data_IF_859587023046
#
_entry.id   IF_859587023046
#
_cell.length_a   1.000
_cell.length_b   1.000
_cell.length_c   1.000
_cell.angle_alpha   90.00
_cell.angle_beta   90.00
_cell.angle_gamma   90.00
#
_symmetry.space_group_name_H-M   'P 1'
#
loop_
_entity.id
_entity.type
_entity.pdbx_description
1 polymer ?
#
# COMPACT_ATOMS: atom_id res chain seq x y z
N UNK A 1 52.86 -46.03 -4.12
CA UNK A 1 51.76 -44.50 -3.13
C UNK A 1 51.36 -44.13 -3.81
N UNK A 2 50.03 -44.47 -4.70
CA UNK A 2 49.10 -43.87 -5.36
C UNK A 2 47.93 -43.37 -3.83
N UNK A 3 48.45 -41.75 -4.39
CA UNK A 3 47.05 -40.77 -3.08
C UNK A 3 46.11 -40.87 -4.01
N UNK A 4 44.55 -41.24 -3.61
CA UNK A 4 43.85 -40.69 -5.02
C UNK A 4 42.91 -40.06 -3.99
N UNK A 5 42.53 -38.41 -3.95
CA UNK A 5 42.30 -37.52 -3.40
C UNK A 5 40.56 -37.56 -3.77
N UNK A 6 39.69 -37.59 -2.94
CA UNK A 6 37.91 -38.00 -3.26
C UNK A 6 37.93 -36.11 -3.22
N UNK A 7 37.40 -35.56 -3.94
CA UNK A 7 36.85 -34.29 -4.01
C UNK A 7 35.37 -34.42 -3.80
N UNK A 8 34.85 -33.57 -2.61
CA UNK A 8 33.79 -33.34 -1.77
C UNK A 8 33.21 -32.52 -2.92
N UNK A 9 32.12 -33.42 -3.51
CA UNK A 9 31.11 -32.75 -3.93
C UNK A 9 30.60 -31.40 -3.19
N UNK A 10 30.42 -30.45 -3.41
CA UNK A 10 29.31 -29.12 -3.14
C UNK A 10 27.75 -29.42 -3.63
N UNK A 11 26.93 -30.16 -2.31
CA UNK A 11 25.88 -30.00 -2.65
C UNK A 11 24.92 -29.05 -2.42
N UNK A 12 25.81 -27.59 -1.74
CA UNK A 12 25.27 -26.80 -1.09
C UNK A 12 24.58 -25.39 -1.92
N UNK A 13 24.76 -25.31 -3.09
CA UNK A 13 24.21 -24.07 -4.15
C UNK A 13 22.76 -24.56 -4.24
N UNK A 14 21.97 -25.57 -4.62
CA UNK A 14 20.64 -25.61 -5.17
C UNK A 14 19.74 -25.17 -3.92
N UNK A 15 19.35 -25.10 -2.47
CA UNK A 15 19.05 -25.44 -1.73
C UNK A 15 18.77 -23.85 -1.91
N UNK A 16 19.57 -22.54 -1.36
CA UNK A 16 19.20 -21.31 -1.66
C UNK A 16 18.47 -20.73 -2.71
N UNK A 17 18.89 -21.48 -3.97
CA UNK A 17 18.14 -20.72 -5.40
C UNK A 17 16.46 -20.91 -5.22
N UNK A 18 16.46 -22.42 -4.68
CA UNK A 18 14.62 -22.75 -4.81
C UNK A 18 14.01 -21.43 -4.14
N UNK A 19 14.08 -21.87 -2.93
CA UNK A 19 13.71 -20.50 -1.67
C UNK A 19 13.72 -19.49 -2.12
N UNK A 20 14.68 -18.73 -2.61
CA UNK A 20 14.97 -17.18 -3.34
C UNK A 20 13.94 -17.30 -4.69
N UNK A 21 13.43 -18.18 -5.24
CA UNK A 21 12.23 -18.21 -6.31
C UNK A 21 10.58 -17.73 -5.46
N UNK A 22 10.65 -18.86 -4.29
CA UNK A 22 9.10 -19.09 -4.04
C UNK A 22 9.06 -17.53 -3.39
N UNK A 23 9.72 -17.05 -2.48
CA UNK A 23 9.88 -15.87 -2.20
C UNK A 23 9.51 -14.76 -3.38
N UNK A 24 9.92 -14.36 -4.29
CA UNK A 24 10.20 -13.74 -5.17
C UNK A 24 8.24 -13.68 -5.81
N UNK A 25 7.72 -15.23 -6.17
CA UNK A 25 6.80 -15.52 -6.46
C UNK A 25 5.54 -15.76 -5.77
N UNK A 26 5.47 -15.11 -4.47
CA UNK A 26 4.68 -15.40 -3.53
C UNK A 26 4.06 -13.94 -3.10
N UNK A 27 3.01 -13.13 -3.77
CA UNK A 27 2.13 -12.31 -3.91
C UNK A 27 1.40 -11.96 -2.72
N UNK A 28 1.34 -12.08 -1.33
CA UNK A 28 0.25 -12.42 -0.48
C UNK A 28 -0.88 -11.39 -0.44
N UNK A 29 -0.02 -10.09 -0.97
CA UNK A 29 -1.01 -8.86 -1.05
C UNK A 29 -2.08 -8.84 -2.34
N UNK A 30 -2.05 -9.88 -3.37
CA UNK A 30 -3.03 -9.96 -4.72
C UNK A 30 -3.98 -10.79 -3.89
N UNK A 31 -3.93 -11.43 -2.81
CA UNK A 31 -4.90 -12.36 -2.32
C UNK A 31 -6.33 -12.25 -1.66
N UNK A 32 -7.37 -12.00 -2.70
CA UNK A 32 -8.83 -11.87 -2.32
C UNK A 32 -9.18 -12.14 -0.70
N UNK A 33 -8.62 -13.09 -0.36
CA UNK A 33 -9.05 -13.28 1.51
C UNK A 33 -8.36 -12.41 1.78
N UNK A 34 -8.59 -11.47 2.70
CA UNK A 34 -8.35 -10.27 3.56
C UNK A 34 -6.91 -11.11 4.51
N UNK A 35 -7.58 -11.73 5.17
CA UNK A 35 -6.78 -13.14 6.63
C UNK A 35 -5.83 -13.68 5.60
N UNK A 36 -5.24 -13.83 4.50
CA UNK A 36 -4.28 -14.18 3.91
C UNK A 36 -3.54 -13.68 3.19
N UNK A 37 -4.03 -12.28 2.72
CA UNK A 37 -3.43 -11.15 2.61
C UNK A 37 -3.04 -10.41 3.39
N UNK A 38 -2.98 -9.81 4.83
CA UNK A 38 -3.01 -9.31 5.42
C UNK A 38 -2.03 -9.58 7.00
N UNK A 39 -2.73 -10.65 7.18
CA UNK A 39 -2.65 -11.52 8.67
C UNK A 39 -2.01 -12.94 8.55
N UNK A 40 -1.45 -13.42 7.34
CA UNK A 40 -0.65 -14.10 7.12
C UNK A 40 0.65 -14.51 7.06
N UNK A 41 1.47 -15.34 7.59
CA UNK A 41 3.15 -14.99 7.46
C UNK A 41 3.96 -16.05 7.03
N UNK A 42 4.84 -16.57 5.73
CA UNK A 42 5.47 -17.39 5.88
C UNK A 42 7.03 -17.58 6.35
N UNK A 43 7.09 -19.11 6.69
CA UNK A 43 8.16 -19.28 7.60
C UNK A 43 9.29 -20.15 6.50
N UNK A 44 10.14 -18.65 6.13
CA UNK A 44 11.57 -19.09 5.21
C UNK A 44 12.51 -20.41 5.62
N UNK A 45 12.45 -20.15 6.44
CA UNK A 45 13.65 -20.69 7.44
C UNK A 45 13.86 -22.61 7.19
N UNK A 46 12.16 -22.95 7.44
CA UNK A 46 12.28 -24.60 7.27
C UNK A 46 11.19 -24.96 5.79
N UNK A 47 12.28 -25.38 5.33
CA UNK A 47 11.82 -26.21 4.43
C UNK A 47 11.66 -27.68 4.32
N UNK A 48 10.32 -28.56 4.43
CA UNK A 48 10.70 -30.30 4.70
C UNK A 48 10.29 -30.46 3.21
N UNK A 49 11.18 -31.08 2.73
CA UNK A 49 11.53 -32.07 1.41
C UNK A 49 11.10 -33.56 1.91
N UNK A 50 10.29 -34.17 0.26
CA UNK A 50 10.14 -35.29 0.70
C UNK A 50 10.13 -36.07 -0.54
N UNK A 51 10.06 -37.42 -0.67
CA UNK A 51 10.28 -37.76 -2.37
C UNK A 51 9.36 -39.41 -2.18
N UNK A 52 9.00 -39.63 -3.01
CA UNK A 52 7.68 -40.53 -3.41
C UNK A 52 7.52 -40.82 -4.88
N UNK A 53 8.21 -42.26 -5.21
CA UNK A 53 7.75 -42.41 -6.48
C UNK A 53 8.50 -41.32 -7.44
N UNK A 54 7.47 -40.57 -8.55
CA UNK A 54 7.92 -39.41 -9.23
C UNK A 54 8.01 -38.21 -9.15
N UNK A 55 7.64 -38.13 -7.49
CA UNK A 55 7.13 -37.04 -6.73
C UNK A 55 8.09 -36.07 -6.27
N UNK A 56 8.35 -35.39 -5.83
CA UNK A 56 9.37 -34.22 -5.15
C UNK A 56 8.61 -33.29 -4.49
N UNK A 57 8.57 -33.43 -3.44
CA UNK A 57 7.97 -32.32 -2.58
C UNK A 57 8.76 -31.70 -2.05
N UNK A 58 8.51 -30.27 -1.87
CA UNK A 58 9.10 -29.20 -0.80
C UNK A 58 7.47 -28.00 -0.05
N UNK A 59 8.01 -28.41 0.69
CA UNK A 59 6.52 -27.78 1.79
C UNK A 59 7.22 -26.52 3.24
N UNK A 60 7.14 -25.65 2.98
CA UNK A 60 7.05 -24.45 3.78
C UNK A 60 5.90 -24.50 4.58
N UNK A 61 6.04 -23.99 6.11
CA UNK A 61 5.00 -23.49 6.93
C UNK A 61 4.50 -22.36 6.41
N UNK A 62 3.97 -22.11 6.99
CA UNK A 62 2.76 -20.31 6.80
C UNK A 62 2.11 -20.54 8.23
N UNK A 63 1.81 -19.26 9.00
CA UNK A 63 1.08 -19.23 9.88
C UNK A 63 -0.05 -17.76 10.14
N UNK A 64 -0.86 -17.79 10.84
CA UNK A 64 -1.09 -16.50 11.11
C UNK A 64 -0.33 -15.34 12.30
N UNK A 65 -0.23 -13.88 11.64
CA UNK A 65 0.44 -13.15 12.68
C UNK A 65 -0.57 -13.41 14.25
N UNK A 66 -1.55 -13.34 13.75
CA UNK A 66 -3.19 -13.26 14.74
C UNK A 66 -4.00 -13.95 14.58
N UNK A 67 -4.04 -15.29 15.56
CA UNK A 67 -5.08 -16.36 15.41
C UNK A 67 -6.81 -16.12 14.96
N UNK A 68 -7.13 -16.68 14.31
CA UNK A 68 -8.10 -16.02 13.69
C UNK A 68 -9.28 -17.57 14.29
N UNK A 69 -10.16 -17.18 14.63
CA UNK A 69 -11.26 -18.59 15.20
C UNK A 69 -12.24 -18.94 13.97
N UNK A 70 -12.83 -19.89 13.56
CA UNK A 70 -13.99 -20.23 13.15
C UNK A 70 -14.82 -20.69 13.93
N UNK A 71 -15.95 -20.16 13.57
CA UNK A 71 -17.29 -20.36 14.25
C UNK A 71 -17.93 -21.30 13.46
N UNK A 72 -17.90 -23.11 13.81
CA UNK A 72 -18.53 -23.68 13.06
C UNK A 72 -18.91 -25.02 13.73
N UNK A 73 -19.88 -25.46 14.03
CA UNK A 73 -20.02 -27.10 14.70
C UNK A 73 -19.16 -28.29 14.31
N UNK A 74 -19.18 -28.04 12.74
CA UNK A 74 -18.24 -28.95 11.61
C UNK A 74 -16.73 -29.33 12.03
N UNK A 75 -16.53 -27.93 11.68
CA UNK A 75 -14.82 -28.00 11.69
C UNK A 75 -13.69 -27.76 13.24
N UNK A 76 -12.78 -27.48 13.12
CA UNK A 76 -11.69 -27.06 13.97
C UNK A 76 -12.05 -25.36 13.94
N UNK A 77 -11.69 -25.14 15.03
CA UNK A 77 -11.71 -23.34 15.63
C UNK A 77 -10.23 -22.72 14.73
N UNK A 78 -9.45 -23.26 14.22
CA UNK A 78 -8.29 -22.89 13.99
C UNK A 78 -7.49 -23.27 12.42
N UNK A 79 -7.20 -21.95 10.97
CA UNK A 79 -6.88 -22.07 10.19
C UNK A 79 -5.25 -22.65 10.17
N UNK A 80 -4.72 -23.63 9.35
CA UNK A 80 -3.31 -23.46 8.50
C UNK A 80 -3.04 -23.56 7.44
N UNK A 81 -1.87 -23.13 7.34
CA UNK A 81 -1.70 -22.34 6.38
C UNK A 81 -0.23 -23.21 5.71
N UNK A 82 -0.17 -23.42 4.84
CA UNK A 82 1.22 -23.79 4.06
C UNK A 82 1.69 -23.24 2.73
N UNK A 83 2.71 -23.95 2.09
CA UNK A 83 3.37 -23.95 0.68
C UNK A 83 3.72 -24.64 0.36
N UNK A 84 3.11 -25.65 -0.54
CA UNK A 84 3.57 -27.02 -1.41
C UNK A 84 4.19 -26.37 -2.67
N UNK A 85 4.76 -27.26 -3.11
CA UNK A 85 5.61 -27.08 -4.44
C UNK A 85 5.68 -28.64 -4.79
N UNK A 86 5.48 -29.12 -5.92
CA UNK A 86 5.68 -30.60 -6.31
C UNK A 86 6.45 -30.80 -7.93
N UNK A 87 7.37 -31.35 -7.64
CA UNK A 87 7.74 -31.86 -8.92
C UNK A 87 7.62 -33.07 -9.63
N UNK A 88 6.83 -32.91 -10.60
CA UNK A 88 6.62 -34.49 -11.35
C UNK A 88 6.48 -34.13 -12.84
N UNK A 89 6.67 -34.87 -13.12
CA UNK A 89 7.46 -35.78 -14.73
C UNK A 89 8.01 -34.07 -15.05
N UNK A 90 8.79 -33.78 -14.75
CA UNK A 90 9.98 -32.51 -14.90
C UNK A 90 8.64 -31.22 -14.68
N UNK A 91 7.44 -31.24 -14.36
CA UNK A 91 7.17 -30.06 -13.97
C UNK A 91 6.87 -29.66 -12.54
N UNK A 92 7.10 -28.06 -12.29
CA UNK A 92 7.17 -27.65 -10.81
C UNK A 92 5.54 -27.31 -10.81
N UNK A 93 4.75 -27.29 -10.11
CA UNK A 93 3.78 -27.37 -9.46
C UNK A 93 3.74 -26.72 -8.22
N UNK A 94 3.48 -25.16 -7.89
CA UNK A 94 3.46 -25.00 -6.95
C UNK A 94 2.02 -24.28 -6.56
N UNK A 95 1.45 -24.14 -5.06
CA UNK A 95 0.28 -24.16 -4.50
C UNK A 95 0.70 -23.20 -2.89
N UNK A 96 -0.06 -22.12 -2.92
CA UNK A 96 -0.54 -21.70 -1.42
C UNK A 96 -1.85 -22.40 -0.95
N UNK A 97 -1.59 -23.10 0.42
CA UNK A 97 -2.96 -23.95 0.76
C UNK A 97 -3.10 -23.59 2.03
N UNK A 98 -4.77 -23.58 2.46
CA UNK A 98 -5.45 -23.04 3.30
C UNK A 98 -6.85 -24.45 3.65
N UNK A 99 -6.40 -24.64 5.20
CA UNK A 99 -6.93 -25.93 5.63
C UNK A 99 -8.04 -25.40 6.52
N UNK A 100 -8.78 -26.46 6.14
CA UNK A 100 -10.08 -26.22 6.87
C UNK A 100 -10.23 -27.94 7.46
N UNK A 101 -9.69 -28.55 8.49
CA UNK A 101 -9.96 -29.57 9.20
C UNK A 101 -11.95 -30.07 9.76
N UNK A 102 -11.88 -31.32 9.68
CA UNK A 102 -13.04 -31.53 10.53
C UNK A 102 -12.95 -31.54 11.95
N UNK A 103 -14.18 -31.18 13.26
CA UNK A 103 -13.89 -31.40 14.06
C UNK A 103 -13.60 -32.84 14.48
N UNK A 104 -14.12 -34.15 14.33
CA UNK A 104 -13.74 -34.96 14.29
C UNK A 104 -12.50 -35.76 13.91
N UNK A 105 -11.74 -34.71 13.17
CA UNK A 105 -10.48 -35.22 12.43
C UNK A 105 -9.42 -35.06 13.12
N UNK A 106 -8.39 -36.15 13.07
CA UNK A 106 -6.94 -36.04 13.35
C UNK A 106 -6.58 -34.06 12.93
N UNK A 107 -5.69 -33.59 13.58
CA UNK A 107 -5.43 -32.45 13.51
C UNK A 107 -4.38 -32.42 12.33
N UNK A 108 -4.52 -30.93 11.19
CA UNK A 108 -3.59 -31.27 10.07
C UNK A 108 -2.18 -31.61 10.57
N UNK A 109 -1.03 -31.98 10.43
CA UNK A 109 0.11 -32.68 10.99
C UNK A 109 1.12 -31.57 10.16
N UNK A 110 0.89 -30.39 9.39
CA UNK A 110 1.57 -29.41 8.63
C UNK A 110 2.24 -29.73 7.67
N UNK A 111 2.06 -30.99 6.80
CA UNK A 111 2.45 -31.95 5.61
C UNK A 111 1.31 -32.79 5.49
N UNK A 112 1.16 -32.33 4.03
CA UNK A 112 0.67 -32.75 2.81
C UNK A 112 0.75 -34.78 3.05
N UNK A 113 1.74 -35.10 3.30
CA UNK A 113 2.86 -36.08 3.34
C UNK A 113 2.06 -37.56 4.11
N UNK A 114 1.43 -36.70 5.23
CA UNK A 114 1.26 -37.40 6.54
C UNK A 114 -0.11 -37.32 7.00
N UNK A 115 -1.15 -37.65 6.18
CA UNK A 115 -2.61 -37.31 6.11
C UNK A 115 -3.36 -38.21 6.60
N UNK A 116 -2.99 -39.67 7.42
CA UNK A 116 -3.29 -40.85 7.43
C UNK A 116 -4.33 -40.46 8.55
N UNK A 117 -5.77 -40.75 8.33
CA UNK A 117 -6.74 -40.44 9.62
C UNK A 117 -7.15 -38.69 9.20
N UNK A 118 -6.24 -37.98 8.55
CA UNK A 118 -6.79 -37.10 8.26
C UNK A 118 -7.95 -36.73 7.46
N UNK A 119 -9.12 -35.80 7.46
CA UNK A 119 -10.38 -35.81 7.07
C UNK A 119 -10.24 -34.08 7.20
N UNK A 120 -10.71 -33.22 6.05
CA UNK A 120 -10.95 -31.91 6.32
C UNK A 120 -10.91 -31.38 4.50
N UNK A 121 -10.60 -30.25 4.04
CA UNK A 121 -10.35 -29.78 2.95
C UNK A 121 -9.24 -28.84 2.59
N UNK A 122 -8.30 -28.64 1.68
CA UNK A 122 -7.65 -27.69 1.20
C UNK A 122 -8.56 -26.94 0.25
N UNK A 123 -7.80 -25.42 0.66
CA UNK A 123 -8.32 -24.18 -0.50
C UNK A 123 -7.02 -24.16 -0.76
N UNK A 124 -7.22 -24.08 -1.96
CA UNK A 124 -5.85 -24.27 -2.92
C UNK A 124 -5.64 -22.50 -3.85
N UNK A 125 -4.66 -22.10 -3.90
CA UNK A 125 -4.51 -21.18 -4.42
C UNK A 125 -2.65 -20.71 -5.45
N UNK A 126 -3.09 -20.23 -6.30
CA UNK A 126 -1.51 -20.29 -7.01
C UNK A 126 -1.17 -18.91 -6.12
N UNK A 127 0.68 -18.70 -6.26
CA UNK A 127 1.19 -18.16 -5.20
C UNK A 127 0.99 -16.60 -5.64
N UNK A 128 0.74 -16.07 -6.70
CA UNK A 128 0.00 -14.61 -7.25
C UNK A 128 -1.36 -14.41 -6.49
N UNK A 129 -2.00 -15.27 -5.92
CA UNK A 129 -3.39 -15.06 -4.91
C UNK A 129 -4.45 -15.63 -6.10
N UNK A 130 -3.94 -16.39 -7.15
CA UNK A 130 -5.35 -17.11 -8.03
C UNK A 130 -5.97 -18.48 -7.12
N UNK A 131 -7.21 -18.16 -6.77
CA UNK A 131 -7.98 -19.35 -6.55
C UNK A 131 -8.22 -20.75 -7.10
N UNK A 132 -7.56 -21.68 -7.32
CA UNK A 132 -7.64 -23.00 -8.33
C UNK A 132 -8.62 -23.93 -7.79
N UNK A 133 -9.47 -23.51 -6.44
CA UNK A 133 -10.42 -24.24 -5.96
C UNK A 133 -9.83 -25.37 -4.82
N UNK A 134 -10.33 -26.34 -4.70
CA UNK A 134 -10.76 -26.88 -3.45
C UNK A 134 -10.28 -28.65 -3.87
N UNK A 135 -9.36 -29.11 -2.78
CA UNK A 135 -9.45 -30.72 -2.41
C UNK A 135 -9.82 -31.49 -1.19
N UNK A 136 -10.64 -32.11 -1.37
CA UNK A 136 -11.21 -33.10 -0.41
C UNK A 136 -10.36 -33.56 0.36
N UNK A 137 -9.83 -33.95 1.76
CA UNK A 137 -9.52 -35.34 1.58
C UNK A 137 -10.22 -36.11 2.91
N UNK A 138 -10.51 -37.27 2.37
CA UNK A 138 -10.95 -38.32 3.37
C UNK A 138 -10.52 -39.50 4.27
N UNK A 139 -10.19 -39.37 5.61
CA UNK A 139 -9.09 -40.23 6.19
C UNK A 139 -8.03 -40.59 5.55
N UNK A 140 -7.16 -39.55 4.87
CA UNK A 140 -5.95 -39.24 3.89
C UNK A 140 -6.00 -39.23 2.48
N UNK A 141 -7.50 -39.71 2.15
CA UNK A 141 -7.86 -39.70 0.71
C UNK A 141 -8.22 -38.78 -0.14
N UNK A 142 -7.17 -37.90 -0.58
CA UNK A 142 -7.52 -36.43 -1.56
C UNK A 142 -7.92 -36.94 -2.89
N UNK A 143 -8.82 -35.83 -2.80
CA UNK A 143 -9.74 -35.70 -3.97
C UNK A 143 -10.27 -34.23 -4.76
N UNK A 144 -9.35 -34.24 -5.94
CA UNK A 144 -9.81 -32.82 -6.63
C UNK A 144 -11.64 -32.68 -6.50
N UNK A 145 -12.11 -31.86 -5.77
CA UNK A 145 -13.96 -31.61 -5.85
C UNK A 145 -13.65 -30.53 -7.14
N UNK A 146 -12.87 -29.67 -7.56
CA UNK A 146 -12.76 -28.46 -8.28
C UNK A 146 -12.62 -29.38 -9.81
N UNK A 147 -13.67 -28.46 -10.54
CA UNK A 147 -13.27 -29.53 -12.34
C UNK A 147 -11.74 -28.81 -12.65
N UNK A 148 -10.99 -28.06 -12.10
CA UNK A 148 -9.11 -27.14 -12.48
C UNK A 148 -8.50 -28.65 -12.34
N UNK A 149 -7.96 -29.08 -13.69
CA UNK A 149 -7.32 -30.27 -13.51
C UNK A 149 -5.45 -29.94 -13.04
N UNK A 150 -5.56 -28.59 -12.72
CA UNK A 150 -4.37 -28.37 -12.08
C UNK A 150 -4.04 -28.53 -10.40
N UNK A 151 -5.15 -29.26 -9.65
CA UNK A 151 -5.20 -29.63 -8.87
C UNK A 151 -5.23 -30.60 -8.69
N UNK A 152 -4.94 -31.89 -9.83
CA UNK A 152 -5.45 -32.96 -9.80
C UNK A 152 -3.41 -33.45 -9.18
N UNK A 153 -2.67 -33.12 -9.63
CA UNK A 153 -1.03 -33.64 -9.48
C UNK A 153 -1.24 -33.21 -7.68
N UNK A 154 -1.94 -32.30 -7.03
CA UNK A 154 -1.72 -32.17 -5.88
C UNK A 154 -2.46 -33.13 -5.26
N UNK A 155 -3.73 -33.53 -5.95
CA UNK A 155 -4.40 -34.85 -4.82
C UNK A 155 -3.99 -36.60 -5.04
N UNK A 156 -2.92 -36.45 -6.76
CA UNK A 156 -2.27 -37.37 -6.50
C UNK A 156 -1.09 -37.72 -5.90
N UNK A 157 -0.61 -36.43 -5.82
CA UNK A 157 1.02 -36.40 -4.50
C UNK A 157 0.62 -37.00 -3.30
N UNK A 158 -0.76 -36.50 -2.38
CA UNK A 158 -1.59 -36.92 -1.57
C UNK A 158 -1.44 -38.24 -1.55
N UNK A 159 -2.21 -38.51 -2.34
CA UNK A 159 -2.87 -40.37 -2.42
C UNK A 159 -1.58 -41.06 -2.69
N UNK A 160 -0.14 -40.37 -2.56
CA UNK A 160 0.88 -41.42 -3.05
C UNK A 160 1.20 -41.95 -1.32
N UNK A 161 0.73 -41.37 -0.42
CA UNK A 161 1.31 -41.36 0.53
C UNK A 161 0.27 -42.10 1.52
N UNK A 162 -0.72 -42.64 1.41
CA UNK A 162 -1.84 -43.64 1.67
C UNK A 162 -1.56 -45.40 1.64
N UNK A 163 -1.78 -45.19 2.92
CA UNK A 163 -1.70 -46.54 3.61
C UNK A 163 -3.25 -47.81 2.92
N UNK A 164 -2.63 -48.23 2.25
CA UNK A 164 -4.33 -49.01 1.34
C UNK A 164 -4.99 -49.54 2.70
N UNK A 165 -6.33 -48.93 3.20
CA UNK A 165 -7.28 -49.05 3.95
C UNK A 165 -8.55 -49.49 2.75
N UNK A 166 -8.85 -50.48 3.17
CA UNK A 166 -9.92 -51.21 2.19
C UNK A 166 -11.64 -50.51 2.61
N UNK A 167 -11.16 -49.27 2.75
CA UNK A 167 -12.63 -48.80 2.43
C UNK A 167 -13.24 -48.16 1.13
N UNK A 168 -14.07 -48.79 0.98
CA UNK A 168 -15.51 -48.15 0.09
C UNK A 168 -15.93 -47.05 0.03
N UNK A 169 -15.41 -45.61 0.21
CA UNK A 169 -15.40 -44.67 0.77
C UNK A 169 -16.46 -43.39 -0.48
N UNK A 170 -17.57 -43.28 -0.55
CA UNK A 170 -18.65 -42.32 -1.03
C UNK A 170 -18.17 -41.37 0.12
N UNK A 171 -17.66 -40.32 -0.35
CA UNK A 171 -17.11 -38.74 0.64
C UNK A 171 -18.81 -38.43 1.46
N UNK A 172 -19.05 -38.38 2.73
CA UNK A 172 -20.30 -37.57 2.61
C UNK A 172 -21.17 -36.22 2.36
N UNK A 173 -22.16 -36.15 1.66
CA UNK A 173 -22.66 -34.96 1.52
C UNK A 173 -23.08 -34.05 2.78
N UNK A 174 -22.02 -32.91 2.18
CA UNK A 174 -22.19 -31.73 3.49
C UNK A 174 -23.15 -30.82 3.16
N UNK A 175 -24.45 -30.63 3.57
CA UNK A 175 -25.42 -29.90 3.30
C UNK A 175 -25.48 -27.98 4.94
N UNK A 176 -23.75 -28.37 5.21
CA UNK A 176 -23.71 -27.12 6.11
C UNK A 176 -22.77 -26.19 5.49
N UNK A 177 -22.80 -25.05 6.50
CA UNK A 177 -22.37 -23.61 5.67
C UNK A 177 -21.65 -23.44 7.04
N UNK A 178 -20.52 -22.69 7.29
CA UNK A 178 -19.05 -22.48 8.35
C UNK A 178 -19.06 -21.03 8.11
N UNK A 179 -18.96 -20.50 9.56
CA UNK A 179 -18.89 -18.84 9.63
C UNK A 179 -17.57 -18.67 10.03
N UNK A 180 -16.61 -17.99 9.43
CA UNK A 180 -15.23 -17.43 9.45
C UNK A 180 -15.76 -15.78 10.26
N UNK A 181 -15.06 -16.07 11.77
CA UNK A 181 -14.99 -14.79 12.09
C UNK A 181 -13.73 -14.26 12.11
N UNK A 182 -13.11 -12.99 12.02
CA UNK A 182 -11.89 -12.54 11.38
C UNK A 182 -12.14 -11.37 12.56
N UNK A 183 -11.30 -11.18 13.58
CA UNK A 183 -11.38 -9.80 14.61
C UNK A 183 -10.25 -9.31 13.91
N UNK A 184 -10.06 -8.32 13.20
CA UNK A 184 -8.69 -7.92 12.69
C UNK A 184 -8.70 -6.43 13.35
N UNK A 185 -7.51 -6.28 14.63
CA UNK A 185 -7.54 -5.36 15.40
C UNK A 185 -6.54 -4.52 15.02
N UNK A 186 -7.19 -2.92 14.58
CA UNK A 186 -6.43 -2.25 13.95
C UNK A 186 -6.22 -0.87 15.12
N UNK A 187 -4.68 -0.56 15.79
CA UNK A 187 -4.46 0.22 16.58
C UNK A 187 -3.88 1.68 15.04
N UNK A 188 -4.60 2.73 15.34
CA UNK A 188 -4.09 3.72 14.73
C UNK A 188 -3.29 5.04 15.63
N UNK A 189 -2.04 4.95 15.02
CA UNK A 189 -1.88 6.10 15.93
C UNK A 189 -1.72 7.36 14.63
N UNK A 190 -1.74 8.54 15.44
CA UNK A 190 -1.38 10.14 14.31
C UNK A 190 0.10 9.92 15.12
N UNK A 191 1.03 10.34 13.65
CA UNK A 191 2.13 10.40 13.79
C UNK A 191 2.61 11.90 13.16
N UNK A 192 3.01 12.86 14.15
CA UNK A 192 2.78 13.87 13.75
C UNK A 192 4.62 14.49 13.25
N UNK A 193 4.57 14.61 12.13
CA UNK A 193 5.64 14.84 11.33
C UNK A 193 5.69 16.48 10.94
N UNK A 194 7.31 16.73 11.08
CA UNK A 194 7.70 18.24 10.10
C UNK A 194 8.62 17.78 9.85
N UNK A 195 8.52 17.96 8.25
CA UNK A 195 8.92 17.58 6.95
C UNK A 195 9.34 15.90 7.00
N UNK A 196 10.63 15.46 7.20
CA UNK A 196 11.18 14.19 7.47
C UNK A 196 11.22 13.35 9.01
N UNK A 197 11.14 14.69 9.88
CA UNK A 197 11.25 14.26 11.17
C UNK A 197 9.70 13.84 11.95
N UNK A 198 9.46 12.55 12.51
CA UNK A 198 8.52 12.62 13.66
C UNK A 198 8.81 13.15 14.80
N UNK A 199 7.62 13.75 15.33
CA UNK A 199 8.09 14.73 16.26
C UNK A 199 7.18 14.19 17.61
N UNK A 200 5.99 13.56 17.24
CA UNK A 200 5.41 12.70 18.22
C UNK A 200 4.64 11.77 17.23
N UNK A 201 4.06 9.83 17.97
CA UNK A 201 3.72 9.58 17.87
C UNK A 201 2.14 9.20 18.85
N UNK A 202 0.99 9.45 18.65
CA UNK A 202 0.18 9.37 19.55
C UNK A 202 -1.08 8.54 18.80
N UNK A 203 -1.11 7.39 20.11
CA UNK A 203 -2.51 6.58 19.84
C UNK A 203 -3.56 7.25 19.97
N UNK A 204 -4.10 7.00 18.75
CA UNK A 204 -5.69 7.49 18.48
C UNK A 204 -6.63 6.83 19.53
N UNK A 205 -6.28 4.99 18.98
CA UNK A 205 -7.57 4.23 19.31
C UNK A 205 -7.35 2.46 18.51
N UNK A 206 -7.87 2.08 19.03
CA UNK A 206 -8.09 0.71 18.45
C UNK A 206 -9.35 0.61 17.87
N UNK A 207 -9.34 0.18 16.50
CA UNK A 207 -10.57 -0.22 15.83
C UNK A 207 -10.26 -2.03 15.57
N UNK A 208 -11.15 -2.68 15.74
CA UNK A 208 -11.61 -4.05 16.35
C UNK A 208 -12.52 -4.64 15.03
N UNK A 209 -12.14 -4.79 13.88
CA UNK A 209 -13.22 -4.79 12.95
C UNK A 209 -13.47 -6.42 12.54
N UNK A 210 -14.52 -6.73 13.26
CA UNK A 210 -15.17 -8.43 13.34
C UNK A 210 -15.64 -8.46 11.54
N UNK A 211 -15.42 -9.21 10.93
CA UNK A 211 -15.68 -10.02 9.30
C UNK A 211 -16.05 -11.16 9.64
N UNK A 212 -17.52 -11.19 9.41
CA UNK A 212 -18.19 -12.33 9.37
C UNK A 212 -18.59 -13.21 7.93
N UNK A 213 -17.74 -14.00 7.24
CA UNK A 213 -18.03 -15.05 6.21
C UNK A 213 -18.84 -16.39 6.18
N UNK A 214 -19.77 -16.20 5.53
CA UNK A 214 -20.65 -17.24 5.57
C UNK A 214 -19.39 -18.58 4.48
N UNK A 215 -19.48 -19.46 4.66
CA UNK A 215 -18.72 -20.35 3.42
C UNK A 215 -19.15 -21.72 3.63
N UNK A 216 -19.35 -21.89 2.20
CA UNK A 216 -20.60 -23.60 1.92
C UNK A 216 -19.12 -24.52 2.21
N UNK A 217 -19.40 -25.50 2.94
CA UNK A 217 -18.65 -26.38 3.31
C UNK A 217 -17.95 -27.45 1.88
N UNK A 218 -16.90 -27.05 0.89
CA UNK A 218 -16.18 -27.97 -0.22
C UNK A 218 -16.75 -29.26 0.27
N UNK A 219 -17.38 -29.75 -0.22
CA UNK A 219 -17.70 -31.35 -0.47
C UNK A 219 -17.99 -31.34 -1.82
N UNK A 220 -18.16 -33.35 -2.17
CA UNK A 220 -18.95 -33.47 -3.60
C UNK A 220 -19.84 -33.04 -3.98
N UNK A 221 -21.05 -32.46 -3.45
CA UNK A 221 -22.26 -31.83 -3.82
C UNK A 221 -21.88 -31.08 -4.90
N UNK A 222 -23.17 -31.65 -5.75
CA UNK A 222 -23.57 -30.86 -7.00
C UNK A 222 -23.63 -29.34 -6.61
N UNK A 223 -23.34 -27.81 -5.65
CA UNK A 223 -23.68 -27.11 -5.30
C UNK A 223 -23.72 -25.94 -6.81
N UNK A 224 -24.99 -25.84 -7.70
CA UNK A 224 -24.71 -25.08 -8.20
C UNK A 224 -23.27 -23.94 -8.37
N UNK A 225 -22.89 -24.29 -9.84
CA UNK A 225 -21.76 -23.21 -10.14
C UNK A 225 -22.45 -21.49 -9.51
N UNK A 226 -23.20 -21.13 -10.06
CA UNK A 226 -24.08 -20.18 -9.82
C UNK A 226 -23.85 -19.59 -8.08
N UNK A 227 -24.66 -20.41 -6.80
CA UNK A 227 -24.41 -20.43 -5.87
C UNK A 227 -23.08 -20.21 -4.90
N UNK A 228 -22.40 -20.70 -5.68
CA UNK A 228 -20.89 -20.65 -5.06
C UNK A 228 -20.18 -18.86 -5.47
N UNK A 229 -21.13 -18.66 -6.72
CA UNK A 229 -20.08 -17.50 -7.99
C UNK A 229 -21.31 -16.33 -6.95
N UNK A 230 -22.16 -16.74 -6.76
CA UNK A 230 -23.19 -15.61 -6.30
C UNK A 230 -22.87 -15.26 -4.98
N UNK A 231 -22.50 -16.31 -3.77
CA UNK A 231 -21.73 -15.98 -2.27
C UNK A 231 -21.07 -15.35 -2.73
N UNK A 232 -19.75 -15.79 -3.58
CA UNK A 232 -18.76 -14.73 -3.52
C UNK A 232 -18.79 -13.34 -4.01
N UNK A 233 -19.61 -13.33 -4.86
CA UNK A 233 -19.91 -12.17 -5.27
C UNK A 233 -20.84 -11.33 -4.12
N UNK A 234 -21.77 -12.02 -3.51
CA UNK A 234 -22.21 -11.26 -2.17
C UNK A 234 -21.58 -11.11 -1.47
N UNK A 235 -20.30 -11.60 -0.99
CA UNK A 235 -18.94 -11.56 -0.52
C UNK A 235 -18.53 -10.20 -1.01
N UNK A 236 -17.87 -9.98 -1.97
CA UNK A 236 -17.06 -8.77 -2.65
C UNK A 236 -18.47 -7.84 -2.85
N UNK A 237 -19.46 -7.94 -2.62
CA UNK A 237 -20.43 -6.86 -2.49
C UNK A 237 -20.98 -6.18 -1.79
N UNK A 238 -20.76 -7.16 -0.60
CA UNK A 238 -20.92 -6.59 1.09
C UNK A 238 -19.87 -5.39 1.19
N UNK A 239 -18.68 -5.75 0.77
CA UNK A 239 -17.68 -4.91 0.76
C UNK A 239 -18.05 -3.52 -0.08
N UNK A 240 -18.99 -3.75 -0.94
CA UNK A 240 -19.59 -2.40 -1.68
C UNK A 240 -20.63 -1.63 -0.97
N UNK A 241 -21.12 -2.86 -0.04
CA UNK A 241 -23.01 -2.58 0.63
C UNK A 241 -23.00 -2.60 2.00
N UNK A 242 -22.47 -3.19 2.77
CA UNK A 242 -22.20 -3.11 4.20
C UNK A 242 -21.16 -2.49 5.02
N UNK A 243 -20.96 -1.92 4.46
CA UNK A 243 -20.21 -0.45 5.57
C UNK A 243 -21.38 0.35 6.13
N UNK A 244 -22.69 -0.25 6.71
CA UNK A 244 -23.38 0.46 7.36
C UNK A 244 -23.40 1.35 8.68
N UNK A 245 -22.31 2.71 8.28
CA UNK A 245 -22.40 3.51 8.92
C UNK A 245 -23.87 4.56 8.09
N UNK A 246 -24.90 4.53 8.74
CA UNK A 246 -25.38 5.82 8.25
C UNK A 246 -24.62 7.25 8.31
N UNK A 247 -23.39 7.58 8.29
CA UNK A 247 -23.22 8.88 7.62
C UNK A 247 -23.37 8.94 6.02
N UNK A 248 -24.05 9.83 6.09
CA UNK A 248 -24.03 10.63 4.87
C UNK A 248 -22.45 10.48 4.21
N UNK A 249 -22.63 10.33 2.74
CA UNK A 249 -21.19 10.31 1.58
C UNK A 249 -21.03 11.79 1.79
N UNK A 250 -19.94 12.02 2.85
CA UNK A 250 -19.19 13.01 3.51
C UNK A 250 -19.07 13.96 2.07
N UNK A 251 -19.12 15.34 1.90
CA UNK A 251 -18.87 15.81 0.75
C UNK A 251 -16.95 16.23 1.20
N UNK A 252 -16.21 16.19 -0.17
CA UNK A 252 -14.56 16.61 0.21
C UNK A 252 -14.36 17.96 0.88
N UNK A 253 -13.82 18.10 2.04
CA UNK A 253 -13.37 18.68 2.70
C UNK A 253 -12.27 19.78 2.42
N UNK A 254 -11.87 19.23 1.52
CA UNK A 254 -10.97 20.16 0.15
C UNK A 254 -11.85 21.10 -0.85
N UNK A 255 -12.55 21.86 -0.89
CA UNK A 255 -13.16 22.31 -1.65
C UNK A 255 -12.36 23.73 -2.79
N UNK A 256 -12.18 22.07 -3.71
CA UNK A 256 -11.48 22.86 -4.83
C UNK A 256 -12.50 24.02 -5.68
N UNK A 257 -11.90 24.83 -5.48
CA UNK A 257 -12.55 26.07 -6.29
C UNK A 257 -11.58 26.56 -7.47
N UNK A 258 -10.20 26.18 -8.17
CA UNK A 258 -9.36 26.35 -8.90
C UNK A 258 -10.16 26.21 -10.05
N UNK A 259 -9.81 27.12 -11.40
CA UNK A 259 -10.12 27.45 -12.43
C UNK A 259 -8.76 26.72 -13.80
N UNK A 260 -9.42 27.01 -15.00
CA UNK A 260 -7.99 26.41 -15.86
C UNK A 260 -6.96 26.01 -15.36
N UNK A 261 -6.05 26.64 -15.85
CA UNK A 261 -4.78 25.88 -15.80
C UNK A 261 -4.39 25.13 -14.30
N UNK A 262 -4.52 26.08 -13.10
CA UNK A 262 -4.79 25.64 -11.89
C UNK A 262 -5.33 24.76 -11.27
N UNK A 263 -6.59 24.68 -11.56
CA UNK A 263 -7.43 23.52 -11.25
C UNK A 263 -7.16 22.17 -11.95
N UNK A 264 -6.70 22.44 -13.32
CA UNK A 264 -5.77 20.93 -13.74
C UNK A 264 -4.83 20.38 -13.40
N UNK A 265 -3.91 21.25 -12.82
CA UNK A 265 -2.74 20.49 -11.88
C UNK A 265 -2.80 20.62 -10.54
N UNK A 266 -3.86 21.19 -10.23
CA UNK A 266 -4.21 20.62 -8.63
C UNK A 266 -4.83 18.94 -8.56
N UNK A 267 -6.11 19.16 -9.56
CA UNK A 267 -6.53 17.52 -9.84
C UNK A 267 -5.65 16.66 -10.06
N UNK A 268 -4.64 16.84 -11.12
CA UNK A 268 -3.57 15.96 -11.56
C UNK A 268 -2.67 15.48 -10.33
N UNK A 269 -2.42 16.80 -9.14
CA UNK A 269 -1.46 16.45 -7.82
C UNK A 269 -1.98 15.90 -6.89
N UNK A 270 -3.25 16.02 -6.96
CA UNK A 270 -3.98 15.80 -5.68
C UNK A 270 -4.38 14.15 -6.12
N UNK A 271 -4.37 13.49 -7.46
CA UNK A 271 -4.54 12.25 -7.96
C UNK A 271 -3.41 11.27 -8.04
N UNK A 272 -2.24 11.80 -8.32
CA UNK A 272 -1.41 11.28 -9.04
C UNK A 272 0.29 12.30 -8.03
N UNK A 273 -0.43 12.55 -6.92
CA UNK A 273 0.79 12.87 -6.06
C UNK A 273 1.60 11.37 -5.35
N UNK A 274 3.00 11.76 -4.98
CA UNK A 274 3.70 11.18 -4.60
C UNK A 274 3.20 10.57 -2.96
N UNK A 275 4.03 9.80 -2.03
CA UNK A 275 3.67 9.53 -0.64
C UNK A 275 3.65 10.72 -0.04
N UNK A 276 4.21 11.88 -0.59
CA UNK A 276 4.17 13.06 0.57
C UNK A 276 2.89 13.82 0.56
N UNK A 277 2.73 14.22 -1.06
CA UNK A 277 1.53 14.75 -1.18
C UNK A 277 0.07 14.58 -0.57
N UNK A 278 -0.09 13.32 -0.62
CA UNK A 278 -0.97 12.02 -0.20
C UNK A 278 -1.14 12.53 1.30
N UNK A 279 0.39 12.23 2.30
CA UNK A 279 0.25 12.73 3.85
C UNK A 279 0.21 13.98 4.31
N UNK A 280 -0.11 15.13 2.89
CA UNK A 280 -0.36 16.65 3.67
C UNK A 280 -2.24 16.40 2.99
N UNK A 281 -2.65 15.77 2.41
CA UNK A 281 -4.10 16.13 1.99
C UNK A 281 -4.69 15.05 2.51
N UNK A 282 -4.64 14.08 3.57
CA UNK A 282 -4.86 12.93 4.28
C UNK A 282 -5.45 13.85 5.59
N UNK A 283 -4.72 14.79 5.52
CA UNK A 283 -4.70 15.75 7.04
C UNK A 283 -6.27 16.31 7.16
N UNK A 284 -6.96 16.72 5.80
CA UNK A 284 -7.58 17.87 5.16
C UNK A 284 -9.03 16.82 5.09
N UNK A 285 -9.02 15.51 5.00
CA UNK A 285 -9.93 14.27 4.08
C UNK A 285 -10.66 13.68 5.75
N UNK A 286 -11.88 13.55 5.03
CA UNK A 286 -12.88 12.47 5.94
C UNK A 286 -13.58 13.59 7.12
N UNK A 287 -14.43 13.16 7.93
CA UNK A 287 -15.32 13.66 8.74
C UNK A 287 -14.90 14.25 10.10
N UNK A 288 -13.48 13.46 10.48
CA UNK A 288 -13.09 13.77 11.91
C UNK A 288 -11.96 14.77 11.21
N UNK A 289 -11.09 15.49 10.43
CA UNK A 289 -10.68 16.32 10.24
C UNK A 289 -10.66 17.49 10.94
N UNK A 290 -9.94 18.35 11.85
CA UNK A 290 -10.21 19.52 12.26
C UNK A 290 -10.67 20.81 11.34
N UNK A 291 -9.58 20.38 10.28
CA UNK A 291 -9.66 21.82 9.14
C UNK A 291 -10.21 21.06 8.17
N UNK A 292 -10.77 22.26 6.98
CA UNK A 292 -11.36 22.36 5.81
C UNK A 292 -10.09 23.18 5.07
N UNK A 293 -9.83 22.54 3.78
CA UNK A 293 -9.24 23.67 2.68
C UNK A 293 -10.31 23.99 1.82
N UNK A 294 -10.22 25.27 1.52
CA UNK A 294 -10.19 26.37 0.46
C UNK A 294 -9.51 26.25 -0.53
N UNK A 295 -9.39 26.07 -1.56
CA UNK A 295 -8.72 26.21 -2.70
C UNK A 295 -8.97 26.97 -3.82
N UNK A 296 -8.89 28.28 -4.30
CA UNK A 296 -9.93 29.01 -5.18
C UNK A 296 -8.62 30.14 -6.06
N UNK A 297 -8.67 30.17 -7.13
CA UNK A 297 -8.47 31.01 -8.35
C UNK A 297 -8.91 32.20 -8.19
N UNK A 298 -7.93 32.78 -7.41
CA UNK A 298 -8.13 34.84 -7.93
C UNK A 298 -7.31 35.26 -8.96
N UNK A 299 -7.52 36.39 -9.58
CA UNK A 299 -7.19 36.82 -10.97
C UNK A 299 -5.85 37.42 -10.44
N UNK A 300 -5.91 38.59 -9.58
CA UNK A 300 -4.26 38.60 -9.12
C UNK A 300 -4.11 38.60 -7.23
N UNK A 301 -2.78 37.90 -7.13
CA UNK A 301 -2.67 38.53 -5.80
C UNK A 301 -1.78 39.02 -5.27
N UNK A 302 -1.67 40.07 -4.65
CA UNK A 302 -0.34 41.20 -4.10
C UNK A 302 -0.19 40.90 -3.04
N UNK A 303 1.30 41.04 -2.76
CA UNK A 303 1.80 41.52 -1.59
C UNK A 303 2.77 42.70 -1.24
N UNK A 304 3.06 43.28 -0.18
CA UNK A 304 4.44 43.73 -0.11
C UNK A 304 5.87 43.18 0.30
N UNK A 305 6.77 43.72 -1.01
CA UNK A 305 8.17 43.06 -0.81
C UNK A 305 8.72 43.81 0.52
N UNK A 306 9.98 43.44 1.04
CA UNK A 306 10.59 43.71 2.45
C UNK A 306 10.63 45.44 1.88
N UNK A 307 10.51 46.40 0.18
CA UNK A 307 10.77 47.74 0.18
C UNK A 307 9.33 48.34 0.51
N UNK A 308 8.15 47.81 0.77
CA UNK A 308 7.22 48.36 0.86
C UNK A 308 6.13 48.40 -0.83
N UNK A 309 7.18 48.08 -1.80
CA UNK A 309 6.61 47.59 -3.41
C UNK A 309 5.30 46.78 -3.63
N UNK A 310 4.09 46.91 -3.97
CA UNK A 310 3.26 46.27 -4.34
C UNK A 310 3.87 45.77 -5.23
N UNK A 311 4.05 43.78 -5.10
CA UNK A 311 4.50 42.80 -6.04
C UNK A 311 3.38 42.13 -6.12
N UNK A 312 3.11 41.06 -7.39
CA UNK A 312 1.97 40.26 -7.72
C UNK A 312 2.75 38.74 -7.24
N UNK A 313 2.17 37.76 -6.60
CA UNK A 313 2.51 36.75 -5.51
C UNK A 313 1.66 35.75 -7.01
N UNK A 314 2.11 34.10 -6.30
CA UNK A 314 1.72 33.47 -7.20
C UNK A 314 0.47 32.94 -5.97
N UNK A 315 0.49 32.57 -4.42
CA UNK A 315 -0.69 32.12 -4.27
C UNK A 315 0.01 32.65 -2.73
N UNK A 316 -0.81 32.28 -2.04
CA UNK A 316 -0.89 32.72 -0.54
C UNK A 316 -2.07 31.77 0.20
N UNK A 317 -1.81 31.69 1.62
CA UNK A 317 -2.49 30.73 2.25
C UNK A 317 -2.75 31.58 3.83
N UNK A 318 -4.06 31.67 3.68
CA UNK A 318 -4.90 32.20 5.18
C UNK A 318 -5.57 31.47 6.34
N UNK A 319 -4.76 31.66 7.21
CA UNK A 319 -5.75 30.86 8.52
C UNK A 319 -5.69 31.52 9.63
N UNK A 320 -7.07 31.62 10.66
CA UNK A 320 -7.22 32.60 11.24
C UNK A 320 -7.14 31.26 12.34
N UNK A 321 -6.74 31.76 13.73
CA UNK A 321 -7.01 30.96 15.18
C UNK A 321 -8.63 31.05 15.51
N UNK A 322 -9.43 29.22 15.55
CA UNK A 322 -10.11 29.28 15.90
C UNK A 322 -11.20 29.01 14.65
N UNK A 323 -11.24 29.33 13.48
CA UNK A 323 -11.59 28.90 12.70
C UNK A 323 -11.31 27.57 12.20
N UNK A 324 -12.16 26.80 11.51
CA UNK A 324 -12.39 25.60 10.96
C UNK A 324 -11.21 25.90 9.13
N UNK A 325 -11.64 26.53 8.26
CA UNK A 325 -11.68 27.02 7.06
C UNK A 325 -9.98 27.48 6.90
N UNK A 326 -9.18 26.87 6.04
CA UNK A 326 -8.00 27.47 5.41
C UNK A 326 -7.72 27.36 4.24
N UNK A 327 -8.11 28.94 3.92
CA UNK A 327 -8.10 29.68 2.68
C UNK A 327 -6.65 29.90 1.94
N UNK A 328 -6.68 28.66 0.77
CA UNK A 328 -5.16 28.77 -0.47
C UNK A 328 -5.91 29.66 -1.46
N UNK A 329 -5.45 30.83 -1.89
CA UNK A 329 -5.81 31.91 -3.10
C UNK A 329 -4.54 31.22 -4.27
N UNK A 330 -4.57 31.29 -4.94
CA UNK A 330 -4.02 31.10 -6.48
C UNK A 330 -4.16 31.56 -7.23
N UNK A 331 -3.24 32.92 -8.16
CA UNK A 331 -3.42 33.47 -8.52
C UNK A 331 -3.24 33.05 -10.12
N UNK A 332 -3.85 33.37 -11.11
CA UNK A 332 -4.70 33.26 -12.66
C UNK A 332 -3.87 33.63 -13.45
N UNK A 333 -3.36 34.90 -13.05
CA UNK A 333 -2.67 35.70 -13.98
C UNK A 333 -0.92 35.26 -13.81
N UNK A 334 -0.56 35.06 -12.36
CA UNK A 334 0.96 34.13 -12.07
C UNK A 334 0.95 32.68 -13.24
N UNK A 335 -0.25 32.24 -12.52
CA UNK A 335 -0.63 31.10 -13.26
C UNK A 335 -0.41 30.71 -15.00
N UNK A 336 -0.61 31.84 -15.53
CA UNK A 336 -0.84 31.83 -16.94
C UNK A 336 0.87 31.98 -17.12
N UNK A 337 1.50 32.82 -16.71
CA UNK A 337 2.97 33.49 -16.79
C UNK A 337 3.67 32.41 -16.76
N UNK A 338 3.86 31.43 -15.55
CA UNK A 338 4.84 30.38 -14.94
C UNK A 338 4.55 28.86 -15.82
N UNK A 339 5.76 28.42 -15.81
CA UNK A 339 5.51 26.73 -16.04
C UNK A 339 4.57 26.23 -15.28
N UNK A 340 4.24 25.11 -16.11
CA UNK A 340 2.60 23.84 -15.10
C UNK A 340 4.00 23.51 -13.92
N UNK A 341 5.22 22.96 -14.20
CA UNK A 341 5.54 22.72 -12.82
C UNK A 341 6.21 23.85 -11.91
N UNK A 342 6.18 24.79 -12.33
CA UNK A 342 6.40 26.10 -10.97
C UNK A 342 5.22 26.12 -10.30
N UNK A 343 4.01 25.65 -11.59
CA UNK A 343 2.61 26.07 -10.86
C UNK A 343 2.24 25.04 -9.40
N UNK A 344 2.73 23.47 -10.25
CA UNK A 344 2.69 22.36 -9.11
C UNK A 344 3.60 23.19 -8.22
N UNK A 345 4.35 23.38 -7.92
CA UNK A 345 5.50 23.91 -6.68
C UNK A 345 4.78 24.92 -5.81
N UNK A 346 4.36 25.81 -6.52
CA UNK A 346 3.10 26.80 -5.91
C UNK A 346 2.01 26.31 -5.25
N UNK A 347 1.40 25.05 -5.60
CA UNK A 347 0.11 24.47 -5.27
C UNK A 347 0.70 23.66 -3.63
N UNK A 348 2.01 22.79 -4.30
CA UNK A 348 2.62 22.23 -3.10
C UNK A 348 3.04 23.29 -1.50
N UNK A 349 3.65 24.34 -2.21
CA UNK A 349 4.04 25.15 -1.23
C UNK A 349 3.04 25.78 -0.40
N UNK A 350 1.74 25.69 -0.84
CA UNK A 350 0.72 26.34 0.01
C UNK A 350 -0.55 25.18 0.69
N UNK A 351 -0.16 24.17 0.33
CA UNK A 351 -0.29 23.04 0.74
C UNK A 351 0.50 22.97 2.62
N UNK A 352 1.52 23.08 2.20
CA UNK A 352 2.87 22.86 3.08
C UNK A 352 1.85 24.12 4.05
N UNK A 353 1.63 24.77 4.02
CA UNK A 353 1.42 26.08 4.30
C UNK A 353 0.23 25.62 5.24
N UNK A 354 -0.99 25.28 4.67
CA UNK A 354 -1.70 24.88 5.25
C UNK A 354 -2.03 23.51 6.54
N UNK A 355 -1.11 22.69 6.13
CA UNK A 355 -0.32 21.37 7.04
C UNK A 355 0.62 22.02 8.40
N UNK A 356 1.12 23.12 8.35
CA UNK A 356 1.67 23.86 9.29
C UNK A 356 0.70 24.77 10.22
N UNK A 357 -0.57 25.30 9.26
CA UNK A 357 -1.53 26.11 10.32
C UNK A 357 -2.32 24.79 10.81
N UNK A 358 -2.64 23.82 10.37
CA UNK A 358 -3.52 22.79 11.09
C UNK A 358 -2.77 22.61 12.11
N UNK A 359 -1.31 22.04 12.37
CA UNK A 359 -0.85 21.59 13.28
C UNK A 359 -0.25 22.68 14.21
N UNK A 360 -0.50 24.05 13.96
CA UNK A 360 -0.63 25.30 14.71
C UNK A 360 -1.52 25.53 15.83
N UNK A 361 -2.69 25.10 15.18
CA UNK A 361 -4.24 25.86 15.64
C UNK A 361 -4.93 24.98 16.24
N UNK A 362 -4.13 23.57 16.08
CA UNK A 362 -4.95 22.09 16.53
C UNK A 362 -5.27 22.61 17.89
N UNK A 363 -6.17 22.34 18.89
CA UNK A 363 -6.77 22.81 20.25
C UNK A 363 -5.83 22.03 21.61
N UNK A 364 -4.89 22.29 21.82
CA UNK A 364 -4.58 21.13 23.34
C UNK A 364 -4.05 19.91 23.47
N UNK A 365 -3.27 19.63 23.10
CA UNK A 365 -2.50 19.12 24.10
C UNK A 365 -1.50 19.48 24.56
N UNK A 366 -0.54 19.32 25.48
CA UNK A 366 0.66 19.51 26.31
C UNK A 366 1.76 19.45 24.85
N UNK A 367 1.48 18.87 24.30
CA UNK A 367 2.45 18.76 22.95
C UNK A 367 2.85 19.62 22.15
N UNK A 368 1.59 20.43 21.91
CA UNK A 368 1.11 21.26 20.84
C UNK A 368 1.81 22.52 21.40
N UNK A 369 2.16 22.83 22.34
CA UNK A 369 3.10 23.93 23.34
C UNK A 369 4.93 23.50 22.48
N UNK A 370 4.73 22.26 22.26
CA UNK A 370 5.76 22.10 21.81
C UNK A 370 6.22 22.23 20.43
N UNK A 371 5.21 21.69 19.91
CA UNK A 371 5.24 21.95 18.46
C UNK A 371 5.46 23.36 17.70
N UNK A 372 4.64 24.05 18.76
CA UNK A 372 4.81 25.83 18.39
C UNK A 372 6.10 26.52 18.40
N UNK A 373 6.81 25.08 20.14
CA UNK A 373 8.20 26.28 20.03
C UNK A 373 9.03 25.07 19.23
N UNK A 374 8.64 24.48 18.55
CA UNK A 374 9.47 23.66 17.47
C UNK A 374 9.28 24.65 16.57
N UNK A 375 8.22 25.39 15.81
CA UNK A 375 8.16 26.12 14.81
C UNK A 375 9.37 27.46 15.32
N UNK A 376 8.84 28.02 16.39
CA UNK A 376 9.37 29.04 17.18
C UNK A 376 11.33 28.98 16.49
N UNK A 377 11.82 28.04 16.84
CA UNK A 377 13.22 27.04 16.58
C UNK A 377 13.67 27.66 14.96
N UNK A 378 12.46 27.52 14.21
CA UNK A 378 12.69 27.85 12.56
C UNK A 378 12.43 29.41 12.39
N UNK A 379 11.83 30.09 13.71
CA UNK A 379 11.48 32.01 13.20
C UNK A 379 9.73 31.87 12.70
N UNK A 380 10.19 31.53 11.71
CA UNK A 380 8.69 31.47 10.57
C UNK A 380 8.43 29.96 9.80
N UNK A 381 7.11 30.08 9.00
CA UNK A 381 7.15 28.79 8.72
C UNK A 381 7.86 28.84 7.29
N UNK A 382 8.45 29.98 6.49
CA UNK A 382 9.20 29.57 5.65
C UNK A 382 10.53 29.30 6.22
N UNK A 383 11.23 29.47 7.17
CA UNK A 383 12.11 28.70 7.99
C UNK A 383 11.68 27.21 8.26
N UNK A 384 11.09 26.99 8.50
CA UNK A 384 10.59 25.61 8.86
C UNK A 384 10.38 24.52 7.51
N UNK A 385 9.65 25.13 6.40
CA UNK A 385 9.96 24.35 5.04
C UNK A 385 11.09 24.58 4.53
N UNK A 386 11.81 25.86 4.38
CA UNK A 386 13.57 25.42 4.35
C UNK A 386 14.52 24.58 4.71
N UNK A 387 13.79 24.30 5.94
CA UNK A 387 14.79 23.43 6.55
C UNK A 387 14.12 22.18 6.80
N UNK A 388 12.74 21.73 6.45
CA UNK A 388 12.58 19.88 7.25
C UNK A 388 11.77 19.45 5.68
N UNK A 389 11.30 20.81 4.33
CA UNK A 389 10.41 20.13 3.40
C UNK A 389 11.35 20.00 2.46
N UNK A 390 12.33 21.00 1.79
CA UNK A 390 12.78 20.96 0.58
C UNK A 390 13.45 19.77 -0.01
N UNK A 391 13.72 18.32 0.59
CA UNK A 391 13.67 16.82 0.32
C UNK A 391 12.37 16.40 -0.21
N UNK A 392 11.32 17.03 0.25
CA UNK A 392 10.25 15.83 0.40
C UNK A 392 9.56 17.10 -1.28
N UNK A 393 9.52 17.90 -1.47
CA UNK A 393 9.37 18.90 -2.39
C UNK A 393 10.39 18.39 -3.49
N UNK A 394 11.32 18.42 -3.21
CA UNK A 394 12.32 18.56 -4.34
C UNK A 394 12.03 16.80 -5.10
N UNK A 395 11.92 15.67 -4.16
CA UNK A 395 10.66 15.03 -4.55
C UNK A 395 9.75 14.33 -5.11
N UNK A 396 9.17 15.21 -4.63
CA UNK A 396 7.46 14.75 -5.19
C UNK A 396 7.57 16.23 -6.77
N UNK A 397 8.24 17.13 -6.84
CA UNK A 397 8.32 17.75 -7.59
C UNK A 397 8.72 16.85 -9.10
N UNK A 398 10.22 15.76 -8.20
CA UNK A 398 10.53 15.03 -9.47
C UNK A 398 10.13 14.08 -9.97
N UNK A 399 9.04 13.49 -8.91
CA UNK A 399 8.15 12.04 -9.56
C UNK A 399 6.96 12.69 -10.48
N UNK A 400 6.52 13.49 -10.19
CA UNK A 400 5.35 14.18 -11.08
C UNK A 400 6.12 15.13 -12.34
N UNK A 401 7.05 15.74 -12.51
CA UNK A 401 7.27 16.04 -13.55
C UNK A 401 7.88 15.03 -14.87
N UNK A 402 8.60 13.53 -14.09
CA UNK A 402 8.76 12.32 -14.52
C UNK A 402 6.78 11.80 -15.16
N UNK A 403 6.52 11.59 -14.32
CA UNK A 403 5.26 10.90 -14.35
C UNK A 403 3.80 11.12 -15.09
N UNK A 404 3.72 12.38 -14.55
CA UNK A 404 2.64 13.17 -14.97
C UNK A 404 2.75 14.40 -15.91
N UNK A 405 3.70 15.27 -15.50
CA UNK A 405 4.21 16.04 -16.70
C UNK A 405 5.09 15.30 -17.98
N UNK A 406 5.04 14.00 -18.38
CA UNK A 406 6.01 13.30 -18.93
C UNK A 406 6.78 14.32 -20.27
N UNK A 407 5.42 14.44 -21.23
CA UNK A 407 6.10 15.68 -22.40
C UNK A 407 6.88 16.66 -21.84
N UNK A 408 6.79 17.32 -21.20
CA UNK A 408 7.62 18.78 -20.65
C UNK A 408 9.08 17.98 -20.19
N UNK A 409 9.04 16.89 -19.38
CA UNK A 409 10.07 16.40 -19.19
C UNK A 409 10.70 15.83 -20.39
N UNK A 410 10.37 15.27 -21.34
CA UNK A 410 10.87 14.92 -22.61
C UNK A 410 11.52 16.09 -23.37
N UNK A 411 11.02 17.60 -22.95
CA UNK A 411 11.00 18.47 -23.88
C UNK A 411 12.48 19.11 -23.24
N UNK A 412 12.55 18.93 -22.10
CA UNK A 412 13.39 19.53 -20.88
C UNK A 412 15.05 18.49 -21.46
N UNK A 413 14.95 17.26 -21.45
CA UNK A 413 15.77 16.59 -22.44
C UNK A 413 16.18 16.58 -23.57
N UNK A 414 15.20 17.06 -24.44
CA UNK A 414 15.53 17.12 -25.88
C UNK A 414 16.02 18.57 -26.14
N UNK A 415 15.70 19.40 -25.18
CA UNK A 415 16.38 21.03 -25.12
C UNK A 415 17.85 21.28 -24.53
N UNK A 416 18.19 20.36 -23.55
CA UNK A 416 19.00 20.19 -22.72
C UNK A 416 20.42 19.24 -22.74
N UNK A 417 19.90 18.34 -24.11
CA UNK A 417 20.65 16.97 -23.94
C UNK A 417 20.90 16.22 -22.62
N UNK A 418 20.28 16.56 -21.40
CA UNK A 418 20.26 15.70 -20.31
C UNK A 418 18.91 15.51 -19.25
N UNK A 419 19.06 14.82 -18.69
CA UNK A 419 18.08 14.55 -17.64
C UNK A 419 17.86 15.29 -16.58
N UNK A 420 16.84 16.21 -16.59
CA UNK A 420 16.89 17.06 -15.16
C UNK A 420 17.41 16.37 -14.05
N UNK A 421 18.52 16.71 -13.15
CA UNK A 421 19.00 16.22 -11.82
C UNK A 421 18.16 16.81 -10.82
N UNK A 422 18.52 16.04 -9.60
CA UNK A 422 17.83 16.08 -7.66
C UNK A 422 18.19 17.82 -8.03
N UNK A 423 19.54 18.32 -8.52
CA UNK A 423 19.93 19.44 -8.24
C UNK A 423 19.21 20.70 -8.70
N UNK A 424 18.24 20.05 -9.81
CA UNK A 424 17.41 21.19 -10.24
C UNK A 424 15.93 21.08 -9.93
N UNK A 425 15.63 20.00 -9.36
CA UNK A 425 14.49 20.08 -8.26
C UNK A 425 14.23 20.34 -7.03
N UNK A 426 15.55 20.88 -6.32
CA UNK A 426 16.31 21.08 -5.20
C UNK A 426 15.83 22.76 -5.42
N UNK A 427 16.52 23.38 -6.69
CA UNK A 427 16.69 24.85 -7.14
C UNK A 427 15.19 25.33 -7.36
N UNK A 428 14.28 24.32 -7.67
CA UNK A 428 12.94 24.24 -7.94
C UNK A 428 12.17 24.98 -6.43
N UNK A 429 13.11 23.90 -5.25
CA UNK A 429 12.10 23.71 -4.09
C UNK A 429 12.56 24.41 -3.49
N UNK A 430 13.49 25.29 -3.34
CA UNK A 430 14.04 26.85 -2.77
C UNK A 430 12.67 27.89 -3.76
N UNK A 431 12.09 27.95 -4.47
CA UNK A 431 11.08 29.02 -4.91
C UNK A 431 10.50 29.38 -3.79
N UNK A 432 9.91 30.86 -4.04
CA UNK A 432 9.64 31.45 -2.82
C UNK A 432 10.16 31.48 -1.75
N UNK A 433 10.73 30.75 -1.44
CA UNK A 433 11.27 30.62 0.47
C UNK A 433 12.99 31.27 0.12
N UNK A 434 13.54 31.52 -0.91
CA UNK A 434 14.72 31.86 -1.13
C UNK A 434 14.93 33.57 -0.96
N UNK A 435 13.60 34.19 -1.10
CA UNK A 435 13.49 35.35 -1.33
C UNK A 435 13.15 36.28 -0.05
N UNK A 436 12.49 34.94 1.08
CA UNK A 436 12.44 35.73 2.21
C UNK A 436 13.54 35.75 3.34
N UNK A 437 14.67 35.56 2.39
CA UNK A 437 15.97 35.55 3.42
C UNK A 437 16.15 34.34 4.96
N UNK A 438 15.50 33.07 4.90
CA UNK A 438 15.06 32.24 5.68
C UNK A 438 16.47 32.24 6.46
N UNK A 439 17.09 31.56 7.73
CA UNK A 439 18.21 31.19 8.40
C UNK A 439 18.50 29.99 7.30
N UNK A 440 17.86 29.13 6.86
CA UNK A 440 18.34 27.60 6.43
C UNK A 440 18.90 28.24 4.84
N UNK A 441 18.56 29.29 4.10
CA UNK A 441 18.81 30.11 2.85
C UNK A 441 20.58 30.72 3.03
N UNK A 442 20.30 31.36 4.30
CA UNK A 442 21.44 32.23 4.50
C UNK A 442 22.74 31.79 5.50
N UNK A 443 22.21 30.25 5.67
CA UNK A 443 23.87 29.41 6.13
C UNK A 443 23.96 28.86 4.94
N UNK A 444 23.50 28.82 3.83
CA UNK A 444 24.21 28.14 2.44
C UNK A 444 25.65 29.05 1.92
N UNK A 445 26.32 28.36 1.81
CA UNK A 445 27.52 28.74 0.62
C UNK A 445 27.58 29.30 -0.49
N UNK A 446 28.05 30.55 -0.62
CA UNK A 446 27.86 31.49 -1.78
C UNK A 446 27.66 30.61 -2.86
N UNK A 447 28.78 29.10 -3.47
CA UNK A 447 28.56 28.54 -4.57
C UNK A 447 27.17 27.65 -4.18
N UNK A 448 26.83 27.41 -3.24
CA UNK A 448 25.74 26.76 -3.24
C UNK A 448 24.58 27.26 -3.62
N UNK A 449 24.25 28.76 -3.81
CA UNK A 449 22.95 29.35 -3.69
C UNK A 449 23.22 29.92 -5.61
N UNK A 450 24.59 29.96 -6.01
CA UNK A 450 24.74 30.48 -6.82
C UNK A 450 24.30 28.97 -7.88
N UNK A 451 24.42 28.03 -7.52
CA UNK A 451 24.09 26.82 -8.37
C UNK A 451 22.65 26.44 -8.23
N UNK A 452 22.06 26.80 -6.82
CA UNK A 452 20.84 27.16 -7.27
C UNK A 452 19.89 27.83 -7.99
N UNK A 453 20.60 29.45 -8.12
CA UNK A 453 20.26 30.34 -8.65
C UNK A 453 20.12 30.12 -10.41
N UNK A 454 21.18 29.58 -11.08
CA UNK A 454 21.70 29.18 -12.20
C UNK A 454 20.58 27.63 -12.76
N UNK A 455 20.18 26.61 -11.75
CA UNK A 455 19.40 25.55 -12.20
C UNK A 455 17.83 26.27 -11.97
N UNK A 456 17.61 27.25 -11.18
CA UNK A 456 15.91 27.68 -10.70
C UNK A 456 15.51 28.45 -12.78
N UNK A 457 16.61 29.44 -13.17
CA UNK A 457 16.53 30.08 -14.39
C UNK A 457 16.17 29.12 -15.39
N UNK A 458 16.49 27.29 -15.18
CA UNK A 458 15.93 26.61 -16.31
C UNK A 458 14.52 26.09 -16.21
N UNK A 459 13.58 26.61 -14.90
CA UNK A 459 12.22 26.50 -14.70
C UNK A 459 11.46 27.17 -15.36
N UNK A 460 11.91 28.37 -16.04
CA UNK A 460 11.38 29.75 -17.16
C UNK A 460 11.66 28.83 -18.84
N UNK A 461 11.92 27.94 -18.64
CA UNK A 461 12.51 27.35 -20.30
C UNK A 461 11.43 26.29 -20.14
N UNK A 462 10.63 25.77 -19.14
CA UNK A 462 9.67 24.71 -19.24
C UNK A 462 8.27 25.11 -19.49
N UNK A 463 7.40 23.90 -20.19
CA UNK A 463 6.15 24.07 -20.66
C UNK A 463 5.22 24.68 -19.66
N UNK A 464 4.44 25.75 -19.99
CA UNK A 464 3.08 26.35 -19.76
C UNK A 464 1.94 25.54 -19.79
N UNK A 465 1.91 24.41 -20.83
CA UNK A 465 0.89 23.38 -21.28
C UNK A 465 0.37 22.33 -20.08
N UNK A 466 -0.45 22.39 -20.27
CA UNK A 466 -0.80 21.41 -19.06
C UNK A 466 -1.80 20.16 -19.96
N UNK A 467 -1.75 18.92 -19.21
CA UNK A 467 -2.27 17.58 -20.27
C UNK A 467 -4.24 18.12 -19.94
N UNK A 468 -4.66 18.36 -19.42
CA UNK A 468 -5.87 18.22 -19.22
C UNK A 468 -6.59 18.85 -20.75
N UNK A 469 -7.33 18.67 -21.03
CA UNK A 469 -8.14 19.64 -22.15
C UNK A 469 -9.60 19.94 -21.42
N UNK A 470 -9.44 21.25 -21.72
CA UNK A 470 -10.34 22.19 -21.17
C UNK A 470 -12.06 22.02 -21.54
#
# INVERSE_FOLDING_TARGET
MILVSCEENSETNNESQNVTHFKNDLELNKFSNINISENVAVNWESVKKTEKGNFKISEISAYEKAVSTLESDFLENHLKYQIVTIESEGKLHSYFIEVYTNKESDVYPETITKLNGFTGTLNVFLLNGENLGSVAIYKGRARNISENNNLDVLAESINAFITKSDATNKMPQCGGNYTVIIDQTISRYDVWTVGDKIIAINYVGTTTTRTSSIMPYPCDGIADKSDVFNQRIELYNFKASSGGINGEIAAPQIFNELTGKAKCLNDLLTKNGDSFVQKILINFEGKNSEFDIKIVSVDKITSKDATGNIIEINGHTLAEKGKREILIEISTSKTNENSALDIVRTILHEYIHADLHSKTFTKEFAEATDFAKVLKMYENQHGVMAALYINSMKTALKEFHKTVLIDDYNKYIAYYGENPSDAFYEALAWGGLRLENVKAWTDLTADKKAAIENLANRATKLSKMVPCVD
#
